data_IF_682775555683
#
_entry.id   IF_682775555683
#
_cell.length_a   1.000
_cell.length_b   1.000
_cell.length_c   1.000
_cell.angle_alpha   90.00
_cell.angle_beta   90.00
_cell.angle_gamma   90.00
#
_symmetry.space_group_name_H-M   'P 1'
#
loop_
_entity.id
_entity.type
_entity.pdbx_description
1 polymer ?
#
# COMPACT_ATOMS: atom_id res chain seq x y z
N UNK A 1 22.12 -19.34 -19.89
CA UNK A 1 21.65 -19.21 -18.05
C UNK A 1 21.22 -17.45 -18.23
N UNK A 2 20.05 -17.50 -17.82
CA UNK A 2 20.05 -15.97 -17.51
C UNK A 2 20.19 -15.98 -15.87
N UNK A 3 21.08 -15.08 -15.39
CA UNK A 3 21.31 -14.25 -14.03
C UNK A 3 20.17 -13.81 -13.62
N UNK A 4 19.66 -14.56 -12.77
CA UNK A 4 18.32 -13.83 -11.81
C UNK A 4 19.53 -13.16 -10.93
N UNK A 5 19.69 -11.32 -11.13
CA UNK A 5 20.36 -10.31 -10.31
C UNK A 5 19.38 -10.00 -9.49
N UNK A 6 18.70 -10.39 -8.13
CA UNK A 6 18.20 -9.81 -7.21
C UNK A 6 18.97 -8.34 -6.83
N UNK A 7 19.02 -7.14 -7.28
CA UNK A 7 19.68 -6.07 -5.99
C UNK A 7 19.83 -6.44 -4.58
N UNK A 8 20.59 -6.49 -4.09
CA UNK A 8 20.72 -6.30 -2.25
C UNK A 8 20.35 -5.29 -2.38
N UNK A 9 19.09 -5.39 -0.79
CA UNK A 9 18.77 -4.57 -0.54
C UNK A 9 19.69 -3.47 0.59
N UNK A 10 19.93 -2.20 0.29
CA UNK A 10 20.93 -1.41 1.15
C UNK A 10 20.35 -0.80 2.54
N UNK A 11 21.03 -1.62 3.38
CA UNK A 11 20.61 -1.13 5.10
C UNK A 11 21.12 0.42 5.30
N UNK A 12 20.13 0.44 5.93
CA UNK A 12 20.44 2.25 6.83
C UNK A 12 19.63 3.30 6.31
N UNK A 13 18.80 3.82 7.34
CA UNK A 13 18.85 5.46 7.89
C UNK A 13 18.18 5.35 9.03
N UNK A 14 18.39 5.38 10.24
CA UNK A 14 18.17 5.99 11.41
C UNK A 14 17.85 7.34 11.35
N UNK A 15 17.35 7.88 11.97
CA UNK A 15 16.94 8.92 13.16
C UNK A 15 15.81 9.80 13.38
N UNK A 16 14.88 9.42 14.66
CA UNK A 16 14.10 10.02 15.03
C UNK A 16 13.87 11.55 15.02
N UNK A 17 12.48 11.61 14.83
CA UNK A 17 12.21 13.28 14.98
C UNK A 17 10.59 13.13 14.42
N UNK A 18 9.25 13.23 15.67
CA UNK A 18 8.23 12.74 15.52
C UNK A 18 7.83 11.93 14.71
N UNK A 19 7.60 10.19 15.16
CA UNK A 19 7.40 9.71 14.55
C UNK A 19 6.05 9.97 13.49
N UNK A 20 6.47 10.11 12.64
CA UNK A 20 4.91 10.53 11.18
C UNK A 20 5.00 9.09 10.49
N UNK A 21 4.08 8.40 10.22
CA UNK A 21 4.30 6.88 9.85
C UNK A 21 5.04 7.41 8.51
N UNK A 22 5.57 6.55 7.64
CA UNK A 22 6.14 6.14 6.64
C UNK A 22 5.40 5.65 6.19
N UNK A 23 5.10 6.35 4.35
CA UNK A 23 4.02 5.56 3.44
C UNK A 23 4.46 4.09 3.53
N UNK A 24 3.58 3.03 2.97
CA UNK A 24 3.38 1.52 3.39
C UNK A 24 2.82 0.97 1.84
N UNK A 25 3.39 0.32 1.54
CA UNK A 25 2.61 -0.35 0.42
C UNK A 25 2.77 -2.23 0.62
N UNK A 26 1.39 -2.33 0.23
CA UNK A 26 0.61 -3.90 0.43
C UNK A 26 0.42 -3.98 -1.18
N UNK A 27 0.46 -5.73 -1.00
CA UNK A 27 0.52 -6.22 -2.12
C UNK A 27 -0.43 -7.37 -2.07
N UNK A 28 -1.38 -7.50 -2.50
CA UNK A 28 -3.02 -8.45 -2.61
C UNK A 28 -3.20 -9.57 -4.00
N UNK A 29 -3.25 -10.33 -3.28
CA UNK A 29 -3.71 -11.48 -5.04
C UNK A 29 -4.41 -11.37 -5.67
N UNK A 30 -5.55 -10.45 -5.01
CA UNK A 30 -6.86 -10.46 -5.32
C UNK A 30 -7.54 -8.95 -5.09
N UNK A 31 -8.44 -8.34 -5.75
CA UNK A 31 -8.99 -7.06 -5.57
C UNK A 31 -9.94 -7.38 -4.65
N UNK A 32 -10.83 -8.30 -4.37
CA UNK A 32 -11.65 -8.78 -3.14
C UNK A 32 -10.87 -8.96 -2.20
N UNK A 33 -9.70 -9.42 -1.88
CA UNK A 33 -9.03 -9.33 -0.64
C UNK A 33 -8.14 -8.03 -0.45
N UNK A 34 -8.63 -7.13 -1.17
CA UNK A 34 -8.10 -5.73 -0.82
C UNK A 34 -8.94 -5.19 -0.04
N UNK A 35 -10.50 -5.35 -0.74
CA UNK A 35 -11.83 -4.65 -0.39
C UNK A 35 -12.51 -5.14 0.91
N UNK A 36 -11.94 -6.40 1.75
CA UNK A 36 -12.40 -7.17 2.50
C UNK A 36 -11.69 -6.35 4.13
N UNK A 37 -10.02 -6.30 3.47
CA UNK A 37 -9.31 -5.44 3.95
C UNK A 37 -9.61 -3.58 4.60
N UNK A 38 -9.83 -3.46 3.73
CA UNK A 38 -10.68 -2.07 3.59
C UNK A 38 -11.99 -1.70 4.02
N UNK A 39 -12.67 -2.95 4.39
CA UNK A 39 -14.23 -2.87 4.63
C UNK A 39 -13.85 -2.89 6.66
N UNK A 40 -12.63 -3.57 7.10
CA UNK A 40 -12.64 -3.16 8.75
C UNK A 40 -11.67 -2.00 9.01
N UNK A 41 -11.59 -1.04 8.50
CA UNK A 41 -11.26 0.34 8.50
C UNK A 41 -12.07 1.32 7.89
N UNK A 42 -12.86 1.12 7.75
CA UNK A 42 -14.04 2.18 7.23
C UNK A 42 -13.85 3.50 7.75
N UNK A 43 -13.05 3.85 8.93
CA UNK A 43 -13.02 5.53 9.50
C UNK A 43 -11.56 5.78 9.15
N UNK A 44 -10.76 4.96 8.15
CA UNK A 44 -9.68 5.77 7.61
C UNK A 44 -10.16 6.51 6.32
N UNK A 45 -9.46 7.89 6.48
CA UNK A 45 -9.37 9.32 5.51
C UNK A 45 -8.20 9.53 4.93
N UNK A 46 -7.24 8.72 5.25
CA UNK A 46 -5.63 8.79 5.08
C UNK A 46 -5.59 8.69 3.15
N UNK A 47 -5.01 9.47 2.77
CA UNK A 47 -4.24 9.13 1.43
C UNK A 47 -3.94 7.82 0.59
N UNK A 48 -4.54 7.27 -0.28
CA UNK A 48 -4.50 5.76 -0.46
C UNK A 48 -4.68 5.57 -2.37
N UNK A 49 -3.90 4.99 -2.50
CA UNK A 49 -3.82 4.73 -4.31
C UNK A 49 -3.73 3.16 -4.58
N UNK A 50 -4.45 2.74 -5.64
CA UNK A 50 -4.59 1.52 -5.76
C UNK A 50 -4.05 1.27 -7.25
N UNK A 51 -3.16 0.32 -7.92
CA UNK A 51 -2.39 0.19 -8.51
C UNK A 51 -2.33 -1.41 -8.84
N UNK A 52 -2.84 -1.40 -10.11
CA UNK A 52 -2.72 -3.20 -10.81
C UNK A 52 -1.60 -2.95 -11.60
N UNK A 53 -0.64 -4.40 -11.27
CA UNK A 53 0.39 -4.59 -12.47
C UNK A 53 -0.03 -5.68 -13.16
N UNK A 54 0.06 -5.34 -14.42
CA UNK A 54 -0.72 -6.46 -15.51
C UNK A 54 0.72 -7.48 -15.91
N UNK A 55 1.70 -7.59 -15.43
CA UNK A 55 3.03 -8.66 -15.47
C UNK A 55 2.70 -9.64 -14.72
N UNK A 56 2.18 -9.36 -13.50
CA UNK A 56 2.01 -10.52 -12.34
C UNK A 56 0.75 -10.42 -12.01
N UNK A 57 -0.57 -9.75 -12.39
CA UNK A 57 -1.64 -9.74 -11.92
C UNK A 57 -1.92 -9.63 -10.81
N UNK A 58 -1.23 -8.77 -9.70
CA UNK A 58 -1.20 -8.31 -8.52
C UNK A 58 -2.08 -6.61 -8.09
N UNK A 59 -2.16 -6.47 -7.58
CA UNK A 59 -2.80 -5.12 -6.45
C UNK A 59 -2.21 -4.77 -5.77
N UNK A 60 -1.50 -3.33 -5.90
CA UNK A 60 -0.80 -2.56 -5.25
C UNK A 60 -1.45 -1.78 -4.44
N UNK A 61 -1.71 -1.50 -3.29
CA UNK A 61 -2.50 -0.49 -2.22
C UNK A 61 -1.38 0.06 -1.70
N UNK A 62 -1.07 1.72 -2.34
CA UNK A 62 -0.23 2.41 -1.43
C UNK A 62 -0.73 3.14 -0.47
N UNK A 63 -0.48 3.31 0.67
CA UNK A 63 -0.68 3.91 1.79
C UNK A 63 -0.04 5.49 2.16
N UNK A 64 -0.57 6.76 1.92
CA UNK A 64 0.31 7.72 2.56
C UNK A 64 -0.58 8.03 3.57
N UNK A 65 0.21 8.22 4.91
CA UNK A 65 -0.25 9.01 5.76
C UNK A 65 -0.17 10.48 5.71
N UNK A 66 -0.91 10.76 6.06
CA UNK A 66 -1.31 12.60 6.01
C UNK A 66 -1.51 13.30 7.47
N UNK A 67 -1.07 14.74 7.81
CA UNK A 67 -0.93 15.52 9.21
C UNK A 67 -1.97 15.23 9.88
N UNK A 68 -3.41 14.38 9.08
CA UNK A 68 -4.85 14.54 10.23
C UNK A 68 -4.83 13.39 10.35
N UNK A 69 -3.75 12.40 9.74
CA UNK A 69 -4.41 11.01 10.09
C UNK A 69 -3.81 11.27 11.83
N UNK A 70 -4.51 10.19 12.12
CA UNK A 70 -3.80 9.48 13.84
C UNK A 70 -3.04 8.28 13.41
N UNK A 71 -1.93 8.31 14.41
CA UNK A 71 -1.33 7.68 14.29
C UNK A 71 -1.44 6.34 15.24
N UNK A 72 -2.45 6.33 15.62
CA UNK A 72 -3.06 4.98 16.08
C UNK A 72 -3.89 4.46 15.38
N UNK A 73 -4.43 5.09 14.62
CA UNK A 73 -5.85 4.84 13.72
C UNK A 73 -4.67 4.10 12.21
N UNK A 74 -3.79 4.81 11.75
CA UNK A 74 -3.15 4.01 10.86
C UNK A 74 -2.35 3.04 11.04
N UNK A 75 -1.36 3.31 12.53
CA UNK A 75 -0.66 1.61 13.04
C UNK A 75 -2.34 0.28 12.95
N UNK A 76 -3.20 1.05 13.18
CA UNK A 76 -4.06 -0.29 13.57
C UNK A 76 -4.94 -0.63 11.87
N UNK A 77 -4.63 0.14 10.81
CA UNK A 77 -4.67 0.01 9.15
C UNK A 77 -3.83 -0.77 8.87
N UNK A 78 -2.08 -0.32 9.28
CA UNK A 78 -1.27 -1.23 8.49
C UNK A 78 -1.21 -2.82 9.08
N UNK A 79 -1.77 -3.05 10.18
CA UNK A 79 -1.30 -3.83 11.02
C UNK A 79 -2.77 -4.64 10.51
N UNK A 80 -3.94 -4.45 9.94
CA UNK A 80 -4.81 -4.72 9.41
C UNK A 80 -5.07 -5.17 8.29
N UNK A 81 -4.35 -4.31 7.14
CA UNK A 81 -3.89 -4.91 5.83
C UNK A 81 -2.47 -5.57 5.53
N UNK A 82 -2.01 -5.90 6.76
CA UNK A 82 -1.05 -7.17 6.76
C UNK A 82 -1.39 -8.02 6.64
N UNK A 83 -2.45 -8.25 7.58
CA UNK A 83 -3.31 -9.79 7.52
C UNK A 83 -3.67 -10.11 6.17
N UNK A 84 -4.26 -9.29 5.57
CA UNK A 84 -5.42 -9.71 4.21
C UNK A 84 -3.87 -9.47 3.04
N UNK A 85 -2.93 -8.70 2.96
CA UNK A 85 -1.95 -8.90 2.39
C UNK A 85 -0.32 -8.83 2.86
N UNK A 86 0.51 -8.36 1.58
CA UNK A 86 1.60 -8.79 1.88
C UNK A 86 2.40 -7.22 2.33
N UNK A 87 2.84 -6.63 2.99
CA UNK A 87 3.66 -5.63 3.21
C UNK A 87 4.99 -5.51 2.20
N UNK A 88 5.47 -4.43 1.67
CA UNK A 88 6.64 -4.37 0.63
C UNK A 88 6.98 -3.58 0.98
N UNK A 89 8.12 -3.30 0.95
CA UNK A 89 9.26 -2.41 1.02
C UNK A 89 9.10 -1.18 -0.08
N UNK A 90 8.42 -0.02 0.28
CA UNK A 90 8.19 1.04 -0.75
C UNK A 90 9.84 1.92 -0.52
N UNK A 91 10.31 2.05 -2.01
CA UNK A 91 11.74 3.01 -2.23
C UNK A 91 11.06 3.90 -3.57
N UNK A 92 12.11 5.06 -3.83
CA UNK A 92 11.40 5.90 -4.63
C UNK A 92 11.99 5.63 -6.27
N UNK A 93 12.30 4.40 -6.46
CA UNK A 93 12.43 3.44 -7.89
C UNK A 93 10.98 2.32 -8.01
N UNK A 94 10.76 1.74 -6.87
CA UNK A 94 9.20 1.08 -6.85
C UNK A 94 8.05 2.02 -6.66
N UNK A 95 7.87 3.34 -6.08
CA UNK A 95 7.14 4.25 -6.19
C UNK A 95 6.64 5.04 -7.81
N UNK A 96 8.34 5.14 -8.58
CA UNK A 96 8.12 5.43 -10.27
C UNK A 96 8.12 4.03 -10.95
N UNK A 97 8.11 2.97 -10.44
CA UNK A 97 7.78 2.16 -10.91
C UNK A 97 5.69 1.76 -11.16
N UNK A 98 5.60 1.79 -9.85
CA UNK A 98 3.91 1.87 -10.11
C UNK A 98 3.60 2.98 -10.54
N UNK A 99 3.96 4.42 -10.66
CA UNK A 99 3.37 4.90 -11.38
C UNK A 99 3.17 4.74 -13.17
N UNK A 100 4.75 4.46 -13.34
CA UNK A 100 4.91 4.55 -15.01
C UNK A 100 4.44 3.04 -15.46
N UNK A 101 4.68 2.02 -14.97
CA UNK A 101 4.49 0.52 -15.05
C UNK A 101 3.02 -0.08 -15.02
N UNK A 102 2.58 0.45 -13.65
CA UNK A 102 1.49 -0.08 -13.28
C UNK A 102 -0.21 0.95 -13.80
N UNK A 103 -1.14 0.02 -13.57
CA UNK A 103 -2.16 0.77 -14.31
C UNK A 103 -2.94 1.32 -13.13
N UNK A 104 -2.87 2.09 -12.84
CA UNK A 104 -3.48 3.64 -11.71
C UNK A 104 -4.92 3.31 -11.82
N UNK A 105 -5.99 2.53 -10.66
CA UNK A 105 -6.97 1.76 -10.52
C UNK A 105 -7.93 2.84 -9.54
N UNK A 106 -7.04 3.52 -8.68
CA UNK A 106 -7.79 4.66 -8.10
C UNK A 106 -6.50 5.74 -7.67
N UNK A 107 -6.70 7.03 -7.77
CA UNK A 107 -5.51 7.65 -7.03
C UNK A 107 -6.47 8.59 -6.03
N UNK A 108 -5.69 8.70 -4.95
CA UNK A 108 -5.99 9.34 -3.75
C UNK A 108 -7.22 8.95 -2.60
N UNK A 109 -8.22 8.10 -2.90
CA UNK A 109 -9.25 7.13 -2.09
C UNK A 109 -9.30 6.32 -2.56
N UNK A 110 -8.35 5.33 -2.27
CA UNK A 110 -8.50 4.09 -2.75
C UNK A 110 -9.07 2.98 -1.51
N UNK A 111 -9.22 3.43 -0.31
CA UNK A 111 -9.32 2.54 0.55
C UNK A 111 -11.24 2.47 0.50
N UNK A 112 -11.09 4.04 0.88
CA UNK A 112 -13.10 4.08 0.42
C UNK A 112 -13.63 3.53 -0.64
N UNK A 113 -13.23 3.72 -1.84
CA UNK A 113 -13.85 2.92 -2.99
C UNK A 113 -13.69 1.70 -3.29
N UNK A 114 -12.62 0.82 -2.17
CA UNK A 114 -12.47 -0.35 -1.81
C UNK A 114 -13.23 -1.41 -0.92
N UNK A 115 -13.87 0.05 -0.04
CA UNK A 115 -15.02 -0.25 1.08
C UNK A 115 -16.04 -0.32 0.22
N UNK A 116 -16.17 0.24 -0.54
CA UNK A 116 -18.00 0.11 -1.75
C UNK A 116 -17.93 -0.89 -2.34
N UNK A 117 -16.75 -1.17 -2.72
CA UNK A 117 -16.65 -2.80 -3.62
C UNK A 117 -16.85 -3.85 -2.77
N UNK A 118 -16.34 -3.79 -1.23
CA UNK A 118 -16.93 -5.24 -0.55
C UNK A 118 -18.39 -5.74 0.10
N UNK A 119 -19.30 -4.48 0.01
CA UNK A 119 -20.27 -4.44 0.67
C UNK A 119 -21.73 -4.73 -0.60
N UNK A 120 -21.08 -5.99 -1.20
CA UNK A 120 -21.84 -6.27 -2.36
C UNK A 120 -21.98 -7.86 -2.41
#
# INVERSE_FOLDING_TARGET
>A
GQDSKNPPAPESRKAQGVLHPDPQLYTFHSLGRAADAACMVPDFSGKSSLYRDPADSKYYLFLLPSEDTDAAVFSRVLSTFSEFGRSEYITPAREQYLKEHCEVLCAADAVARLTALGQN
#
